data_IF_016029235137
#
_entry.id   IF_016029235137
#
_cell.length_a   1.000
_cell.length_b   1.000
_cell.length_c   1.000
_cell.angle_alpha   90.00
_cell.angle_beta   90.00
_cell.angle_gamma   90.00
#
_symmetry.space_group_name_H-M   'P 1'
#
loop_
_entity.id
_entity.type
_entity.pdbx_description
1 polymer ?
#
# COMPACT_ATOMS: atom_id res chain seq x y z
N UNK A 1 -6.00 16.69 -40.79
CA UNK A 1 -5.13 15.20 -40.17
C UNK A 1 -4.96 15.46 -39.57
N UNK A 2 -5.43 14.43 -38.30
CA UNK A 2 -5.58 14.41 -36.86
C UNK A 2 -4.37 14.03 -36.44
N UNK A 3 -4.01 14.97 -35.42
CA UNK A 3 -2.84 14.91 -34.54
C UNK A 3 -2.30 13.91 -33.86
N UNK A 4 -1.22 13.33 -33.84
CA UNK A 4 -0.81 12.40 -32.62
C UNK A 4 -1.20 11.08 -32.10
N UNK A 5 -1.29 10.05 -32.48
CA UNK A 5 -0.92 9.16 -31.64
C UNK A 5 0.26 8.29 -31.72
N UNK A 6 1.09 8.92 -30.89
CA UNK A 6 1.52 7.74 -29.70
C UNK A 6 2.27 8.33 -28.43
N UNK A 7 1.94 7.92 -27.40
CA UNK A 7 3.20 7.39 -26.31
C UNK A 7 2.72 6.44 -26.32
N UNK A 8 3.63 5.42 -26.41
CA UNK A 8 3.97 4.11 -26.02
C UNK A 8 3.37 4.27 -24.42
N UNK A 9 2.60 3.61 -24.22
CA UNK A 9 2.30 3.46 -22.79
C UNK A 9 4.11 2.69 -22.28
N UNK A 10 4.87 3.45 -21.82
CA UNK A 10 5.94 2.89 -21.20
C UNK A 10 4.77 2.34 -19.59
N UNK A 11 5.25 1.30 -19.63
CA UNK A 11 4.90 0.41 -18.40
C UNK A 11 6.12 0.83 -17.27
N UNK A 12 5.92 1.86 -16.31
CA UNK A 12 7.41 2.11 -15.54
C UNK A 12 8.24 0.71 -15.25
N UNK A 13 8.71 0.83 -16.12
CA UNK A 13 9.96 -0.72 -16.08
C UNK A 13 11.10 -0.42 -14.54
N UNK A 14 10.78 -0.90 -13.72
CA UNK A 14 11.74 -0.87 -12.54
C UNK A 14 12.04 0.82 -12.03
N UNK A 15 11.18 1.73 -11.88
CA UNK A 15 11.97 2.53 -11.45
C UNK A 15 11.07 3.36 -10.00
N UNK A 16 10.05 2.63 -9.75
CA UNK A 16 8.78 3.05 -8.24
C UNK A 16 9.79 2.41 -6.85
N UNK A 17 10.71 2.56 -6.47
CA UNK A 17 11.19 2.70 -5.28
C UNK A 17 10.12 2.75 -4.51
N UNK A 18 9.22 2.06 -3.83
CA UNK A 18 8.39 1.63 -3.31
C UNK A 18 6.94 3.07 -3.70
N UNK A 19 6.36 2.63 -4.71
CA UNK A 19 5.26 3.28 -4.90
C UNK A 19 4.14 2.76 -3.92
N UNK A 20 3.55 4.67 -3.50
CA UNK A 20 3.04 4.56 -2.76
C UNK A 20 1.57 3.01 -2.84
N UNK A 21 1.33 2.83 -4.11
CA UNK A 21 0.56 1.35 -4.21
C UNK A 21 0.88 0.84 -3.24
N UNK A 22 2.26 0.05 -3.50
CA UNK A 22 2.75 -0.91 -2.72
C UNK A 22 2.64 -0.82 -1.01
N UNK A 23 2.58 0.23 -0.29
CA UNK A 23 2.87 0.62 0.65
C UNK A 23 1.11 0.40 1.51
N UNK A 24 0.27 0.98 0.40
CA UNK A 24 -0.99 0.78 0.27
C UNK A 24 -1.48 -0.43 0.61
N UNK A 25 -1.24 -1.57 -0.54
CA UNK A 25 -1.37 -2.87 -0.17
C UNK A 25 -1.04 -3.26 0.92
N UNK A 26 0.14 -3.71 1.66
CA UNK A 26 0.57 -3.91 2.35
C UNK A 26 -0.49 -3.66 3.44
N UNK A 27 -0.56 -2.02 3.63
CA UNK A 27 -1.41 -1.42 5.15
C UNK A 27 -2.66 -2.24 4.98
N UNK A 28 -3.48 -2.41 3.66
CA UNK A 28 -4.91 -3.71 3.63
C UNK A 28 -4.32 -4.78 4.11
N UNK A 29 -3.65 -5.66 3.80
CA UNK A 29 -2.94 -6.76 4.17
C UNK A 29 -3.31 -6.69 5.85
N UNK A 30 -2.54 -5.77 6.42
CA UNK A 30 -2.17 -5.86 7.78
C UNK A 30 -3.72 -5.62 8.34
N UNK A 31 -4.66 -4.21 8.02
CA UNK A 31 -5.48 -4.52 8.29
C UNK A 31 -6.46 -5.25 8.86
N UNK A 32 -6.85 -6.37 7.35
CA UNK A 32 -7.38 -7.26 7.31
C UNK A 32 -7.15 -8.59 7.95
N UNK A 33 -5.40 -8.47 8.41
CA UNK A 33 -4.98 -9.87 9.48
C UNK A 33 -5.68 -9.29 10.85
N UNK A 34 -5.47 -7.95 11.20
CA UNK A 34 -6.39 -7.10 12.32
C UNK A 34 -7.09 -7.66 12.85
N UNK A 35 -8.27 -7.18 11.81
CA UNK A 35 -9.93 -7.47 11.42
C UNK A 35 -9.95 -9.46 11.88
N UNK A 36 -9.25 -10.07 11.29
CA UNK A 36 -9.59 -11.78 11.31
C UNK A 36 -9.30 -11.71 12.88
N UNK A 37 -7.88 -11.49 13.44
CA UNK A 37 -7.45 -11.51 14.63
C UNK A 37 -8.04 -11.08 15.63
N UNK A 38 -9.13 -10.25 15.53
CA UNK A 38 -10.41 -9.50 16.21
C UNK A 38 -11.57 -10.66 16.25
N UNK A 39 -11.35 -11.43 15.24
CA UNK A 39 -13.05 -12.24 15.30
C UNK A 39 -13.88 -11.70 14.21
N UNK A 40 -13.45 -10.98 13.11
CA UNK A 40 -14.33 -10.63 11.74
C UNK A 40 -15.44 -9.80 12.47
N UNK A 41 -14.96 -8.90 14.00
CA UNK A 41 -16.09 -7.94 13.88
C UNK A 41 -16.11 -6.69 13.85
N UNK A 42 -17.44 -6.04 13.12
CA UNK A 42 -16.90 -4.79 12.26
C UNK A 42 -17.41 -3.69 13.02
N UNK A 43 -16.96 -2.21 12.76
CA UNK A 43 -17.20 -1.18 13.83
C UNK A 43 -15.35 -0.57 13.98
N UNK A 44 -14.55 -1.63 13.77
CA UNK A 44 -13.24 -1.37 13.95
C UNK A 44 -12.64 -1.14 12.60
N UNK A 45 -12.94 -1.38 11.62
CA UNK A 45 -12.18 -1.07 10.03
C UNK A 45 -11.46 0.35 9.91
N UNK A 46 -11.76 1.24 10.75
CA UNK A 46 -10.68 2.15 11.07
C UNK A 46 -9.76 2.22 11.93
N UNK A 47 -9.85 1.52 12.89
CA UNK A 47 -8.83 1.51 13.72
C UNK A 47 -7.88 0.58 13.44
N UNK A 48 -8.11 -1.02 12.93
CA UNK A 48 -7.46 -1.81 12.12
C UNK A 48 -6.77 -1.07 10.97
N UNK A 49 -7.01 -0.30 10.28
CA UNK A 49 -6.61 0.51 9.22
C UNK A 49 -5.25 0.95 9.63
N UNK A 50 -5.90 2.14 10.62
CA UNK A 50 -4.56 2.90 11.00
C UNK A 50 -3.42 2.27 12.20
N UNK A 51 -3.90 1.26 12.60
CA UNK A 51 -2.96 0.24 13.35
C UNK A 51 -1.93 -0.19 11.94
N UNK A 52 -2.76 -0.27 11.06
CA UNK A 52 -2.30 -1.31 9.75
C UNK A 52 -1.05 0.11 9.58
N UNK A 53 -1.40 1.28 9.18
CA UNK A 53 -0.81 2.08 8.59
C UNK A 53 0.60 2.49 9.59
N UNK A 54 0.52 2.69 10.89
CA UNK A 54 1.26 2.49 11.96
C UNK A 54 2.68 1.83 11.75
N UNK A 55 2.45 0.32 11.71
CA UNK A 55 2.78 -0.85 11.52
C UNK A 55 3.74 -1.20 10.46
N UNK A 56 3.11 -0.95 9.36
CA UNK A 56 3.67 -0.76 8.27
C UNK A 56 4.94 0.69 7.83
N UNK A 57 4.23 1.75 8.16
CA UNK A 57 5.16 2.90 7.91
C UNK A 57 6.74 2.26 9.07
N UNK A 58 6.19 2.12 10.03
CA UNK A 58 7.43 1.61 11.18
C UNK A 58 8.52 0.59 10.68
N UNK A 59 8.54 -0.43 10.03
CA UNK A 59 8.49 -1.47 9.27
C UNK A 59 9.29 -0.58 8.23
N UNK A 60 8.93 0.03 7.20
CA UNK A 60 9.01 1.07 6.28
C UNK A 60 10.66 1.83 6.50
N UNK A 61 10.27 2.79 7.75
CA UNK A 61 11.30 3.50 8.09
C UNK A 61 12.16 2.64 8.93
N UNK A 62 11.90 0.97 9.25
CA UNK A 62 13.27 0.26 9.47
C UNK A 62 14.12 -0.29 8.63
N UNK A 63 13.76 -0.30 7.96
CA UNK A 63 13.92 -0.97 6.30
C UNK A 63 15.21 -0.23 5.40
N UNK A 64 14.61 0.83 5.80
CA UNK A 64 15.75 2.49 5.41
C UNK A 64 16.23 2.87 6.22
N UNK A 65 16.71 2.34 7.15
CA UNK A 65 17.67 2.97 7.94
C UNK A 65 19.07 1.74 8.02
N UNK A 66 19.16 0.38 7.73
CA UNK A 66 19.95 -0.56 8.26
C UNK A 66 20.56 -0.94 6.37
#
# INVERSE_FOLDING_TARGET
MTPRSNPTRTMPRAEERHAPAEVEAEIRRRAYELYERRGRVGGHDLDDWLQAEAEVLERKFEAAGA
#
